data_IF_272221551387
#
_entry.id   IF_272221551387
#
_cell.length_a   1.000
_cell.length_b   1.000
_cell.length_c   1.000
_cell.angle_alpha   90.00
_cell.angle_beta   90.00
_cell.angle_gamma   90.00
#
_symmetry.space_group_name_H-M   'P 1'
#
loop_
_entity.id
_entity.type
_entity.pdbx_description
1 polymer ?
#
# COMPACT_ATOMS: atom_id res chain seq x y z
N UNK A 1 -12.79 -5.07 6.08
CA UNK A 1 -11.16 -6.01 5.33
C UNK A 1 -10.95 -4.65 4.16
N UNK A 2 -9.86 -4.73 4.10
CA UNK A 2 -9.38 -3.17 3.21
C UNK A 2 -9.42 -3.86 1.56
N UNK A 3 -9.71 -2.47 0.75
CA UNK A 3 -10.22 -3.33 -0.52
C UNK A 3 -8.86 -3.16 -1.24
N UNK A 4 -8.12 -3.67 -2.03
CA UNK A 4 -7.05 -3.90 -3.15
C UNK A 4 -6.87 -3.39 -4.40
N UNK A 5 -7.42 -2.28 -5.26
CA UNK A 5 -7.42 -1.62 -6.79
C UNK A 5 -6.59 -1.92 -7.26
N UNK A 6 -6.11 -1.71 -8.35
CA UNK A 6 -5.53 -0.96 -9.68
C UNK A 6 -5.60 0.61 -10.32
N UNK A 7 -4.63 1.21 -10.22
CA UNK A 7 -4.97 2.83 -10.76
C UNK A 7 -3.94 2.92 -11.65
N UNK A 8 -4.45 3.82 -12.21
CA UNK A 8 -3.45 4.69 -13.60
C UNK A 8 -2.92 6.12 -13.10
N UNK A 9 -2.01 6.17 -12.95
CA UNK A 9 -1.37 7.83 -12.93
C UNK A 9 -0.78 8.76 -14.02
N UNK A 10 -0.93 8.84 -14.95
CA UNK A 10 -0.21 9.56 -15.99
C UNK A 10 0.66 8.63 -16.96
N UNK A 11 -0.20 7.59 -17.14
CA UNK A 11 0.51 6.65 -17.94
C UNK A 11 1.09 5.27 -16.97
N UNK A 12 1.17 5.59 -15.94
CA UNK A 12 2.09 4.80 -14.97
C UNK A 12 1.08 3.63 -14.14
N UNK A 13 0.98 2.41 -13.85
CA UNK A 13 0.08 1.31 -13.09
C UNK A 13 0.32 2.16 -11.57
N UNK A 14 -0.32 1.81 -11.24
CA UNK A 14 -0.52 2.33 -9.34
C UNK A 14 -1.17 1.19 -8.41
N UNK A 15 -1.00 1.03 -7.18
CA UNK A 15 -1.66 -0.17 -6.33
C UNK A 15 -2.72 0.97 -5.53
N UNK A 16 -3.63 0.79 -5.45
CA UNK A 16 -4.69 1.37 -4.48
C UNK A 16 -4.84 0.75 -3.19
N UNK A 17 -4.48 1.04 -1.79
CA UNK A 17 -4.93 -0.06 -0.66
C UNK A 17 -5.87 1.35 0.01
N UNK A 18 -7.39 0.76 0.37
CA UNK A 18 -8.14 1.39 1.04
C UNK A 18 -8.75 0.57 2.28
N UNK A 19 -8.75 1.22 3.19
CA UNK A 19 -9.93 0.89 4.73
C UNK A 19 -11.01 0.31 4.25
N UNK A 20 -11.47 0.92 3.61
CA UNK A 20 -13.14 0.78 3.24
C UNK A 20 -13.45 0.82 1.44
N UNK A 21 -14.95 1.18 1.35
CA UNK A 21 -14.96 2.10 -0.05
C UNK A 21 -15.10 3.24 0.00
N UNK A 22 -15.56 3.84 1.16
CA UNK A 22 -15.84 5.08 0.96
C UNK A 22 -14.20 5.95 1.69
N UNK A 23 -13.12 5.16 1.79
CA UNK A 23 -11.97 6.21 1.97
C UNK A 23 -11.26 6.90 0.66
N UNK A 24 -11.53 8.37 1.54
CA UNK A 24 -11.80 9.15 0.60
C UNK A 24 -9.76 9.72 0.80
N UNK A 25 -9.22 9.15 0.92
CA UNK A 25 -7.98 9.17 1.23
C UNK A 25 -6.99 7.95 1.29
N UNK A 26 -7.26 7.26 0.46
CA UNK A 26 -6.38 5.92 0.15
C UNK A 26 -4.96 5.76 -0.17
N UNK A 27 -4.38 4.69 0.69
CA UNK A 27 -2.92 4.60 0.30
C UNK A 27 -2.34 4.59 -1.01
N UNK A 28 -2.30 5.09 -1.95
CA UNK A 28 -1.88 4.76 -3.26
C UNK A 28 -0.52 4.82 -3.55
N UNK A 29 0.40 4.18 -4.29
CA UNK A 29 1.56 4.03 -4.88
C UNK A 29 2.15 3.22 -6.25
N UNK A 30 2.88 3.78 -7.01
CA UNK A 30 3.51 3.07 -8.08
C UNK A 30 4.48 1.97 -8.12
N UNK A 31 4.26 1.54 -8.93
CA UNK A 31 5.49 -0.29 -8.74
C UNK A 31 6.68 0.18 -8.37
N UNK A 32 7.52 1.40 -8.43
CA UNK A 32 8.89 1.40 -7.95
C UNK A 32 9.03 1.24 -6.15
N UNK A 33 7.85 2.39 -5.62
CA UNK A 33 7.55 1.89 -4.20
C UNK A 33 7.13 0.34 -3.86
N UNK A 34 6.20 -0.13 -4.49
CA UNK A 34 5.53 -1.48 -4.39
C UNK A 34 6.96 -2.67 -4.33
N UNK A 35 7.91 -2.28 -5.42
CA UNK A 35 8.88 -3.52 -5.15
C UNK A 35 9.58 -2.59 -4.16
N UNK A 36 10.24 -1.75 -4.03
CA UNK A 36 10.82 -1.24 -2.09
C UNK A 36 10.17 -1.81 -0.86
N UNK A 37 8.76 -1.68 -1.11
CA UNK A 37 7.86 -2.86 -0.20
C UNK A 37 8.45 -3.92 0.08
N UNK A 38 8.02 -4.48 -1.08
CA UNK A 38 8.05 -6.27 -0.94
C UNK A 38 10.18 -6.53 -0.37
N UNK A 39 10.39 -5.35 -1.39
CA UNK A 39 12.16 -5.95 -0.41
C UNK A 39 12.89 -6.18 0.72
N UNK A 40 11.73 -5.09 1.94
CA UNK A 40 11.68 -4.56 2.74
C UNK A 40 10.77 -5.26 3.55
N UNK A 41 9.68 -6.03 3.69
CA UNK A 41 8.45 -6.68 3.72
C UNK A 41 9.09 -6.63 5.57
N UNK A 42 9.44 -7.69 5.65
CA UNK A 42 9.67 -8.72 6.80
C UNK A 42 10.36 -7.29 7.96
N UNK A 43 11.07 -6.58 7.91
CA UNK A 43 11.38 -5.10 8.39
C UNK A 43 9.85 -4.58 9.10
N UNK A 44 9.28 -4.14 7.70
CA UNK A 44 7.78 -3.35 8.04
C UNK A 44 6.91 -4.30 8.88
N UNK A 45 7.06 -6.15 8.77
CA UNK A 45 6.22 -6.57 9.56
C UNK A 45 6.56 -6.21 11.26
N UNK A 46 8.10 -6.88 10.97
CA UNK A 46 9.11 -6.06 12.51
C UNK A 46 8.23 -4.60 13.11
N UNK A 47 8.57 -3.73 12.65
CA UNK A 47 8.13 -2.54 12.82
C UNK A 47 6.42 -2.56 13.18
N UNK A 48 5.46 -3.12 12.41
CA UNK A 48 4.33 -3.26 12.54
C UNK A 48 4.02 -4.09 14.12
N UNK A 49 4.57 -5.33 14.38
CA UNK A 49 4.70 -6.07 15.59
C UNK A 49 5.18 -5.35 16.83
N UNK A 50 6.05 -4.25 16.71
CA UNK A 50 6.77 -3.42 17.55
C UNK A 50 5.74 -2.44 17.93
N UNK A 51 4.65 -1.86 17.73
CA UNK A 51 3.95 -0.65 17.26
C UNK A 51 2.55 -0.97 17.60
N UNK A 52 2.28 -2.19 17.49
CA UNK A 52 0.93 -2.43 17.63
C UNK A 52 1.08 -2.68 18.99
N UNK A 53 0.16 -2.08 19.76
CA UNK A 53 -0.14 -1.58 21.25
C UNK A 53 -1.61 -2.26 21.64
#
# INVERSE_FOLDING_TARGET
>A
MSIVEESEFKGNPMIVLKNDEDDQYPFQFGVKKAKLVIENIEEIKKFVEKHEK
#
